data_IF_547281532800
#
_entry.id   IF_547281532800
#
_cell.length_a   1.000
_cell.length_b   1.000
_cell.length_c   1.000
_cell.angle_alpha   90.00
_cell.angle_beta   90.00
_cell.angle_gamma   90.00
#
_symmetry.space_group_name_H-M   'P 1'
#
loop_
_entity.id
_entity.type
_entity.pdbx_description
1 polymer ?
#
# COMPACT_ATOMS: atom_id res chain seq x y z
N UNK A 1 -15.67 -26.21 18.46
CA UNK A 1 -14.25 -26.33 18.26
C UNK A 1 -14.92 -26.21 16.63
N UNK A 2 -15.88 -26.99 15.80
CA UNK A 2 -15.63 -26.73 14.82
C UNK A 2 -15.62 -25.23 14.00
N UNK A 3 -16.94 -24.43 15.25
CA UNK A 3 -16.73 -23.32 14.59
C UNK A 3 -15.70 -22.40 15.14
N UNK A 4 -14.76 -22.45 15.49
CA UNK A 4 -13.61 -21.82 16.17
C UNK A 4 -12.43 -21.96 15.11
N UNK A 5 -12.55 -23.32 14.48
CA UNK A 5 -11.32 -23.51 13.79
C UNK A 5 -12.05 -22.98 12.19
N UNK A 6 -12.78 -22.85 11.91
CA UNK A 6 -13.75 -22.51 10.82
C UNK A 6 -13.06 -20.63 10.72
N UNK A 7 -13.39 -20.23 11.98
CA UNK A 7 -13.01 -18.15 12.30
C UNK A 7 -11.55 -18.40 11.91
N UNK A 8 -10.87 -19.52 12.11
CA UNK A 8 -9.31 -19.67 12.63
C UNK A 8 -8.48 -19.42 10.99
N UNK A 9 -9.53 -20.85 10.22
CA UNK A 9 -8.96 -20.30 8.64
C UNK A 9 -8.88 -19.40 7.77
N UNK A 10 -10.18 -18.33 7.97
CA UNK A 10 -11.08 -17.17 7.33
C UNK A 10 -9.58 -16.24 7.91
N UNK A 11 -9.26 -16.55 9.14
CA UNK A 11 -8.14 -15.44 9.94
C UNK A 11 -7.00 -15.59 8.94
N UNK A 12 -6.49 -17.07 9.21
CA UNK A 12 -5.10 -17.29 8.12
C UNK A 12 -5.32 -16.57 6.51
N UNK A 13 -6.41 -17.11 6.03
CA UNK A 13 -7.04 -16.63 5.01
C UNK A 13 -6.70 -15.22 4.42
N UNK A 14 -7.04 -14.04 5.46
CA UNK A 14 -6.92 -13.05 5.02
C UNK A 14 -5.42 -12.48 5.47
N UNK A 15 -4.69 -13.06 6.18
CA UNK A 15 -2.85 -13.09 6.58
C UNK A 15 -2.20 -13.51 5.22
N UNK A 16 -3.10 -14.53 4.77
CA UNK A 16 -2.38 -15.24 3.82
C UNK A 16 -2.29 -14.07 2.65
N UNK A 17 -3.51 -13.28 2.25
CA UNK A 17 -3.98 -12.44 0.93
C UNK A 17 -2.79 -11.06 1.82
N UNK A 18 -3.23 -10.90 2.75
CA UNK A 18 -2.18 -9.60 3.57
C UNK A 18 -0.39 -9.96 3.45
N UNK A 19 -0.26 -10.96 3.29
CA UNK A 19 1.32 -11.32 2.84
C UNK A 19 1.56 -11.30 1.77
N UNK A 20 0.71 -12.01 0.74
CA UNK A 20 0.69 -12.40 -0.62
C UNK A 20 0.90 -10.67 -0.72
N UNK A 21 -0.25 -9.63 -0.77
CA UNK A 21 0.10 -8.56 -1.31
C UNK A 21 1.34 -7.64 -1.02
N UNK A 22 1.81 -8.24 -0.09
CA UNK A 22 3.05 -7.21 0.39
C UNK A 22 3.92 -7.95 -0.03
N UNK A 23 4.43 -9.18 -0.41
CA UNK A 23 5.22 -9.98 -1.30
C UNK A 23 5.57 -9.45 -2.73
N UNK A 24 4.20 -8.99 -3.28
CA UNK A 24 3.71 -8.41 -4.39
C UNK A 24 4.43 -7.07 -4.94
N UNK A 25 4.08 -6.41 -3.64
CA UNK A 25 4.89 -5.17 -3.38
C UNK A 25 6.02 -4.66 -3.15
N UNK A 26 6.75 -5.81 -3.11
CA UNK A 26 8.53 -5.32 -2.93
C UNK A 26 8.71 -5.18 -1.40
N UNK A 27 8.07 -5.41 -0.56
CA UNK A 27 8.59 -4.81 0.91
C UNK A 27 9.49 -4.73 1.65
N UNK A 28 10.03 -3.85 2.36
CA UNK A 28 10.86 -3.56 3.10
C UNK A 28 11.38 -2.09 3.15
N UNK A 29 12.71 -1.66 2.65
CA UNK A 29 13.02 -0.03 2.82
C UNK A 29 12.34 0.99 1.72
N UNK A 30 12.37 -0.31 1.11
CA UNK A 30 11.59 0.79 -0.27
C UNK A 30 10.23 1.11 -0.13
N UNK A 31 9.75 0.36 0.45
CA UNK A 31 8.17 0.47 1.06
C UNK A 31 8.10 2.39 1.83
N UNK A 32 8.75 2.54 2.94
CA UNK A 32 9.44 3.25 3.80
C UNK A 32 9.60 4.27 2.52
N UNK A 33 10.59 4.40 1.88
CA UNK A 33 10.63 5.59 0.27
C UNK A 33 9.30 5.80 -0.50
N UNK A 34 8.39 4.34 -0.75
CA UNK A 34 7.03 4.52 -1.30
C UNK A 34 6.46 5.87 -0.27
N UNK A 35 6.24 5.87 0.92
CA UNK A 35 5.32 7.04 1.67
C UNK A 35 5.47 7.98 1.51
N UNK A 36 6.64 8.48 1.27
CA UNK A 36 7.22 9.94 0.65
C UNK A 36 6.89 10.15 -0.54
N UNK A 37 6.30 9.23 -1.42
CA UNK A 37 6.11 9.53 -2.66
C UNK A 37 4.45 9.86 -2.17
N UNK A 38 3.66 9.99 -1.83
CA UNK A 38 2.18 10.22 -0.82
C UNK A 38 1.61 11.18 -1.42
N UNK A 39 2.70 12.34 -1.34
CA UNK A 39 2.30 13.99 -1.34
C UNK A 39 2.46 13.68 -3.10
N UNK A 40 3.12 13.26 -3.75
CA UNK A 40 2.91 13.32 -5.19
C UNK A 40 1.96 12.82 -5.77
N UNK A 41 1.52 11.39 -5.39
CA UNK A 41 -0.17 10.76 -5.60
C UNK A 41 -0.93 11.68 -5.16
N UNK A 42 -1.45 12.40 -4.35
CA UNK A 42 -2.43 13.74 -3.59
C UNK A 42 -2.71 14.65 -4.33
N UNK A 43 -1.12 15.28 -5.20
CA UNK A 43 -1.46 16.60 -5.56
C UNK A 43 -1.68 16.32 -6.84
N UNK A 44 -1.22 15.13 -7.64
CA UNK A 44 -1.06 14.43 -9.12
C UNK A 44 -2.59 14.40 -9.51
N UNK A 45 -3.32 15.16 -10.55
CA UNK A 45 -4.10 15.51 -11.19
C UNK A 45 -5.20 14.43 -11.85
N UNK A 46 -4.11 13.39 -12.29
CA UNK A 46 -4.07 12.11 -13.44
C UNK A 46 -4.81 11.08 -12.74
N UNK A 47 -4.15 10.84 -11.22
CA UNK A 47 -4.55 9.90 -10.54
C UNK A 47 -6.54 10.20 -9.64
N UNK A 48 -6.78 9.01 -10.52
CA UNK A 48 -8.26 8.59 -10.01
C UNK A 48 -8.67 9.19 -8.86
N UNK A 49 -9.90 10.11 -8.18
CA UNK A 49 -10.68 10.51 -6.79
C UNK A 49 -10.75 8.76 -6.21
N UNK A 50 -11.06 8.03 -6.70
CA UNK A 50 -11.40 6.59 -6.24
C UNK A 50 -10.06 5.73 -5.26
N UNK A 51 -8.41 5.75 -6.30
CA UNK A 51 -7.17 5.16 -5.58
C UNK A 51 -7.23 6.50 -4.62
N UNK A 52 -7.33 8.05 -4.64
CA UNK A 52 -6.86 9.10 -3.48
C UNK A 52 -7.65 8.30 -2.55
N UNK A 53 -9.59 8.32 -2.76
CA UNK A 53 -10.19 8.29 -1.88
C UNK A 53 -9.87 6.96 -0.80
N UNK A 54 -9.54 5.91 -1.42
CA UNK A 54 -8.89 4.71 -0.49
C UNK A 54 -7.83 4.24 -0.21
N UNK A 55 -6.84 5.23 -0.66
CA UNK A 55 -5.28 6.04 0.14
C UNK A 55 -6.14 6.51 1.52
N UNK A 56 -6.79 7.42 1.22
CA UNK A 56 -6.88 8.54 2.29
C UNK A 56 -8.13 7.77 3.64
N UNK A 57 -8.76 6.91 2.96
CA UNK A 57 -9.63 6.57 4.28
C UNK A 57 -9.13 5.30 4.58
N UNK A 58 -8.07 4.41 3.80
CA UNK A 58 -7.59 3.69 4.38
C UNK A 58 -6.46 4.07 6.16
N UNK A 59 -5.81 5.61 5.36
CA UNK A 59 -5.14 5.95 6.82
C UNK A 59 -6.16 6.71 7.76
N UNK A 60 -7.37 7.23 7.58
CA UNK A 60 -8.02 7.78 8.60
C UNK A 60 -8.80 6.70 9.11
N UNK A 61 -8.80 5.11 8.66
CA UNK A 61 -9.45 3.81 9.34
C UNK A 61 -7.83 3.69 10.28
N UNK A 62 -6.83 3.61 10.13
CA UNK A 62 -5.56 3.49 10.93
C UNK A 62 -5.28 4.34 11.65
N UNK A 63 -5.52 5.50 11.76
CA UNK A 63 -5.17 6.67 12.38
C UNK A 63 -6.72 6.77 13.63
N UNK A 64 -7.91 6.16 12.77
CA UNK A 64 -8.68 5.96 14.25
C UNK A 64 -8.88 5.07 14.91
N UNK A 65 -8.01 4.26 14.56
CA UNK A 65 -7.68 2.34 15.39
C UNK A 65 -6.98 2.99 16.47
N UNK A 66 -5.66 3.22 15.74
CA UNK A 66 -4.77 3.84 16.76
C UNK A 66 -4.84 4.34 17.65
N UNK A 67 -5.96 5.61 17.49
CA UNK A 67 -6.09 6.79 18.62
C UNK A 67 -7.33 6.23 19.07
N UNK A 68 -8.08 5.26 18.61
CA UNK A 68 -9.34 4.85 19.76
C UNK A 68 -8.99 3.94 21.24
N UNK A 69 -8.06 3.60 21.06
CA UNK A 69 -7.62 2.27 22.36
C UNK A 69 -8.60 1.61 22.85
N UNK A 70 -9.21 1.08 21.49
CA UNK A 70 -10.73 -0.37 20.96
C UNK A 70 -9.39 -1.15 20.17
N UNK A 71 -8.89 -2.28 21.06
CA UNK A 71 -9.15 -3.57 20.79
C UNK A 71 -9.84 -4.12 19.65
N UNK A 72 -9.76 -4.73 18.57
CA UNK A 72 -10.29 -5.40 17.88
C UNK A 72 -10.68 -7.02 18.34
N UNK A 73 -9.87 -6.99 18.57
CA UNK A 73 -10.15 -8.54 19.55
C UNK A 73 -9.78 -8.06 21.36
N UNK A 74 -11.09 -8.33 21.89
CA UNK A 74 -10.65 -7.92 23.11
C UNK A 74 -9.46 -8.85 23.92
N UNK A 75 -8.79 -8.37 24.51
CA UNK A 75 -7.42 -9.11 25.51
C UNK A 75 -7.70 -9.88 26.32
N UNK A 76 -9.26 -10.33 26.64
CA UNK A 76 -10.00 -10.99 27.59
C UNK A 76 -9.64 -12.66 26.48
N UNK A 77 -9.59 -12.80 25.36
CA UNK A 77 -9.09 -13.76 24.20
C UNK A 77 -7.65 -13.99 23.78
N UNK A 78 -6.70 -12.98 24.25
CA UNK A 78 -5.68 -12.75 23.31
C UNK A 78 -4.43 -12.57 24.47
N UNK A 79 -4.95 -12.18 25.45
CA UNK A 79 -3.44 -11.89 26.48
C UNK A 79 -2.78 -11.08 25.83
N UNK A 80 -1.54 -11.90 26.24
CA UNK A 80 -0.09 -11.05 25.63
C UNK A 80 0.04 -10.77 24.51
N UNK A 81 -1.14 -10.93 23.11
CA UNK A 81 -0.88 -10.87 21.65
C UNK A 81 -2.08 -9.28 21.46
N UNK A 82 -2.47 -9.12 22.75
CA UNK A 82 -3.06 -7.21 22.39
C UNK A 82 -2.17 -6.33 21.41
N UNK A 83 -0.87 -6.43 20.92
CA UNK A 83 -0.22 -5.36 19.64
C UNK A 83 -0.23 -6.83 18.17
N UNK A 84 -0.92 -7.99 18.41
CA UNK A 84 -1.23 -8.73 16.97
C UNK A 84 -1.93 -7.96 16.13
N UNK A 85 -3.55 -7.79 17.05
CA UNK A 85 -4.21 -6.65 16.26
C UNK A 85 -4.20 -5.82 15.27
N UNK A 86 -3.77 -4.66 16.33
CA UNK A 86 -2.47 -3.43 16.06
C UNK A 86 -1.91 -3.52 14.75
N UNK A 87 -0.70 -4.62 14.83
CA UNK A 87 0.06 -4.73 13.80
C UNK A 87 -0.11 -4.96 12.46
N UNK A 88 -1.96 -5.81 12.58
CA UNK A 88 -2.60 -6.64 11.47
C UNK A 88 -3.20 -5.16 10.61
N UNK A 89 -3.78 -4.68 11.79
CA UNK A 89 -3.95 -3.16 11.11
C UNK A 89 -3.00 -1.95 10.18
N UNK A 90 -2.04 -1.89 11.08
CA UNK A 90 -1.35 -0.77 10.25
C UNK A 90 -0.53 -2.10 8.95
N UNK A 91 -0.10 -3.58 8.79
CA UNK A 91 0.22 -4.26 7.89
C UNK A 91 -1.22 -3.75 7.01
N UNK A 92 -2.03 -4.16 7.15
CA UNK A 92 -3.22 -4.20 6.19
C UNK A 92 -3.26 -2.50 5.60
N UNK A 93 -3.30 -1.71 6.74
CA UNK A 93 -3.13 -0.33 5.93
C UNK A 93 -2.11 0.21 5.22
N UNK A 94 -0.82 -0.28 5.41
CA UNK A 94 0.63 -0.28 4.38
C UNK A 94 0.50 -0.82 3.64
N UNK A 95 -0.32 -2.10 3.29
CA UNK A 95 -0.72 -2.90 2.30
C UNK A 95 -1.28 -2.52 1.19
N UNK A 96 -2.07 -2.17 1.77
CA UNK A 96 -3.25 -1.11 0.74
C UNK A 96 -3.00 0.38 -0.07
N UNK A 97 -1.60 1.18 1.05
CA UNK A 97 -1.49 2.40 0.53
C UNK A 97 -0.13 1.92 -0.65
N UNK A 98 0.70 0.91 0.07
CA UNK A 98 1.34 0.05 -1.28
C UNK A 98 1.29 0.11 -2.70
N UNK A 99 0.10 -0.52 -2.42
CA UNK A 99 -0.63 -1.47 -3.78
C UNK A 99 -0.97 0.36 -4.46
N UNK A 100 -1.86 1.20 -4.00
CA UNK A 100 -2.19 2.59 -4.58
C UNK A 100 -0.90 3.16 -5.44
N UNK A 101 0.22 3.04 -4.74
CA UNK A 101 1.03 3.82 -4.98
C UNK A 101 1.93 3.17 -6.45
N UNK A 102 1.97 1.70 -6.10
CA UNK A 102 2.50 1.29 -7.01
C UNK A 102 1.73 1.01 -8.57
N UNK A 103 1.03 1.08 -8.09
CA UNK A 103 -0.30 1.65 -9.18
C UNK A 103 0.09 2.57 -10.03
N UNK A 104 0.19 3.63 -9.47
CA UNK A 104 0.65 4.95 -9.43
C UNK A 104 1.91 5.25 -10.31
N UNK A 105 2.84 4.69 -10.03
CA UNK A 105 4.55 4.48 -10.33
C UNK A 105 4.41 4.23 -11.39
N UNK A 106 3.25 2.99 -11.61
CA UNK A 106 3.46 1.98 -12.72
C UNK A 106 2.29 3.27 -14.07
N UNK A 107 1.58 3.68 -13.83
CA UNK A 107 0.71 4.64 -14.47
C UNK A 107 1.66 5.82 -14.75
N UNK A 108 2.63 6.01 -14.09
CA UNK A 108 3.63 7.09 -14.36
C UNK A 108 4.63 6.87 -15.20
N UNK A 109 5.11 5.42 -15.64
CA UNK A 109 5.77 4.64 -16.33
C UNK A 109 5.23 4.33 -17.33
N UNK A 110 4.47 3.84 -17.48
CA UNK A 110 3.19 3.73 -19.03
C UNK A 110 2.79 5.02 -19.83
N UNK A 111 2.57 6.09 -18.73
CA UNK A 111 2.54 7.02 -19.60
C UNK A 111 4.07 7.93 -20.27
N UNK A 112 4.40 6.80 -21.19
CA UNK A 112 5.47 7.42 -22.36
C UNK A 112 5.11 9.22 -21.98
N UNK A 113 6.13 9.63 -22.35
CA UNK A 113 5.66 11.33 -22.79
C UNK A 113 6.44 11.05 -24.52
N UNK A 114 4.97 11.42 -24.89
CA UNK A 114 4.81 11.82 -26.68
C UNK A 114 5.71 12.43 -27.40
N UNK A 115 6.46 13.04 -26.45
CA UNK A 115 7.57 14.13 -27.17
C UNK A 115 8.94 13.93 -26.74
N UNK A 116 9.14 12.77 -25.57
CA UNK A 116 10.83 12.12 -25.48
C UNK A 116 10.83 10.85 -26.70
N UNK A 117 12.27 10.53 -27.49
CA UNK A 117 12.12 9.78 -28.28
C UNK A 117 13.47 8.78 -27.81
N UNK A 118 13.34 8.05 -27.32
CA UNK A 118 14.32 7.33 -26.62
C UNK A 118 15.15 6.25 -27.46
N UNK A 119 16.35 6.32 -27.38
CA UNK A 119 17.14 5.25 -28.75
C UNK A 119 17.50 5.94 -29.77
N UNK A 120 17.62 7.60 -30.17
CA UNK A 120 17.82 7.89 -31.49
C UNK A 120 19.62 8.56 -31.39
N UNK A 121 20.01 7.61 -32.11
CA UNK A 121 21.76 8.19 -32.30
C UNK A 121 21.67 9.26 -33.47
N UNK A 122 21.76 10.70 -32.80
CA UNK A 122 21.97 11.61 -33.21
C UNK A 122 23.73 12.09 -33.70
N UNK A 123 23.89 12.37 -34.67
CA UNK A 123 25.45 12.79 -35.41
C UNK A 123 25.59 14.28 -35.04
N UNK A 124 25.70 14.73 -34.52
CA UNK A 124 26.50 16.79 -34.47
C UNK A 124 27.37 16.70 -35.53
N UNK A 125 26.77 17.70 -37.08
CA UNK A 125 27.66 18.26 -37.94
C UNK A 125 28.31 19.40 -37.44
N UNK A 126 29.68 19.52 -36.79
CA UNK A 126 30.05 20.97 -36.90
C UNK A 126 30.25 21.74 -38.01
N UNK A 127 29.49 22.31 -38.24
CA UNK A 127 29.58 23.73 -39.32
C UNK A 127 30.93 24.15 -39.27
N UNK A 128 32.11 24.21 -40.59
CA UNK A 128 32.79 25.11 -40.59
C UNK A 128 32.61 26.45 -40.66
#
# INVERSE_FOLDING_TARGET
>A
MKALMRILDILLDILKKVLVRFKDAKFGIMFIINLFKLPDFFTDKEVNIISKAKVTSTIFIAITYLVSGIDFIPEMITGVFGFVDDLFVLLWSLGIISEEIEKYKKFKKESYDPNIIEGVDFTIKDEE
#
